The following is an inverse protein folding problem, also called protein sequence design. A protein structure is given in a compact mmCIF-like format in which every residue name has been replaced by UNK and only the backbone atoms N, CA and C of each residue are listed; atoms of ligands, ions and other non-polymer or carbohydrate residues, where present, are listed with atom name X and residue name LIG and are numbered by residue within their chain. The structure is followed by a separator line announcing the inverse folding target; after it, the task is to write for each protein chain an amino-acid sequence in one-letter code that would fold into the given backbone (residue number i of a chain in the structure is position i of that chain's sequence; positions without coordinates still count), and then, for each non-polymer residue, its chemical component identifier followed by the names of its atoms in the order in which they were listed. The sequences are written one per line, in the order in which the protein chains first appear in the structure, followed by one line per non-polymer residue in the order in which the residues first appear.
data_IF_675770581331
#
_entry.id   IF_675770581331
#
_cell.length_a   1.000
_cell.length_b   1.000
_cell.length_c   1.000
_cell.angle_alpha   90.00
_cell.angle_beta   90.00
_cell.angle_gamma   90.00
#
_symmetry.space_group_name_H-M   'P 1'
#
loop_
_entity.id
_entity.type
_entity.pdbx_description
1 polymer ?
#
# COMPACT_ATOMS: atom_id res chain seq x y z
N UNK A 1 8.60 -11.67 6.56
CA UNK A 1 9.38 -10.52 6.18
C UNK A 1 8.74 -10.05 5.28
N UNK A 2 9.21 -8.38 5.54
CA UNK A 2 8.72 -7.45 3.89
C UNK A 2 9.81 -6.79 3.32
N UNK A 3 10.11 -7.06 2.20
CA UNK A 3 11.24 -6.67 1.48
C UNK A 3 10.80 -4.84 1.10
N UNK A 4 11.62 -4.37 1.74
CA UNK A 4 11.62 -2.48 1.09
C UNK A 4 11.87 -2.19 -0.29
N UNK A 5 11.66 -3.12 -1.24
CA UNK A 5 12.25 -3.19 -2.35
C UNK A 5 12.18 -2.00 -3.04
N UNK A 6 10.89 -0.86 -2.57
CA UNK A 6 10.07 -0.03 -3.42
C UNK A 6 10.88 1.49 -2.99
N UNK A 7 11.76 1.27 -1.43
CA UNK A 7 12.31 2.44 -0.38
C UNK A 7 12.92 3.09 -1.78
N UNK A 8 12.92 4.53 -1.05
CA UNK A 8 12.85 5.92 -2.32
C UNK A 8 12.45 5.99 -3.32
N UNK A 9 11.51 5.27 -3.58
CA UNK A 9 10.41 5.48 -4.91
C UNK A 9 9.98 6.53 -4.35
N UNK A 10 9.22 7.81 -4.95
CA UNK A 10 8.55 8.26 -4.98
C UNK A 10 7.19 8.03 -5.75
N UNK A 11 6.02 7.64 -5.32
CA UNK A 11 4.52 7.46 -5.49
C UNK A 11 3.60 9.40 -5.38
N UNK A 12 3.23 9.23 -6.55
CA UNK A 12 1.86 10.24 -6.57
C UNK A 12 0.61 9.56 -6.40
N UNK A 13 0.63 8.63 -7.17
CA UNK A 13 -0.81 7.85 -7.10
C UNK A 13 -0.79 6.21 -6.59
N UNK A 14 -1.70 6.17 -5.42
CA UNK A 14 -1.49 4.02 -4.72
C UNK A 14 -2.79 3.58 -5.04
N UNK A 15 -3.25 2.76 -5.58
CA UNK A 15 -4.19 2.13 -6.17
C UNK A 15 -4.30 0.49 -4.79
N UNK A 16 -5.54 0.67 -4.73
CA UNK A 16 -5.99 -0.51 -3.51
C UNK A 16 -7.12 -1.30 -4.56
N UNK A 17 -6.87 -2.33 -5.08
CA UNK A 17 -7.87 -3.21 -5.90
C UNK A 17 -8.46 -4.01 -4.91
N UNK A 18 -8.03 -4.93 -4.34
CA UNK A 18 -8.42 -5.60 -2.96
C UNK A 18 -7.01 -6.80 -2.54
N UNK A 19 -8.25 -7.32 -1.57
CA UNK A 19 -6.93 -8.46 -0.60
C UNK A 19 -7.40 -9.33 0.03
N UNK A 20 -6.78 -10.37 -0.55
CA UNK A 20 -7.39 -11.79 -0.22
C UNK A 20 -6.42 -12.39 0.63
N UNK A 21 -6.26 -13.82 1.45
CA UNK A 21 -5.86 -14.39 2.45
C UNK A 21 -4.89 -15.14 1.69
N UNK A 22 -3.34 -14.74 1.48
CA UNK A 22 -2.20 -15.09 0.03
C UNK A 22 -1.07 -14.66 1.41
N UNK A 23 0.13 -15.24 0.88
CA UNK A 23 1.32 -15.26 1.12
C UNK A 23 1.63 -15.52 2.47
N UNK A 24 0.94 -16.00 3.19
CA UNK A 24 1.07 -15.96 4.69
C UNK A 24 2.19 -16.88 4.95
N UNK A 25 2.93 -17.16 4.11
CA UNK A 25 4.58 -18.07 5.22
C UNK A 25 5.58 -16.43 5.40
N UNK A 26 4.85 -15.53 4.32
CA UNK A 26 5.43 -14.23 4.44
C UNK A 26 5.53 -13.38 4.98
N UNK A 27 4.32 -13.15 5.51
CA UNK A 27 3.29 -12.11 6.26
C UNK A 27 3.22 -12.69 7.09
N UNK A 28 3.05 -14.13 7.63
CA UNK A 28 2.49 -14.83 8.91
C UNK A 28 1.46 -14.99 9.61
N UNK A 29 0.81 -13.45 9.40
CA UNK A 29 -0.93 -13.46 9.56
C UNK A 29 -1.37 -12.06 8.39
N UNK A 30 -2.53 -12.03 8.44
CA UNK A 30 -3.46 -10.93 7.59
C UNK A 30 -3.15 -9.72 7.49
N UNK A 31 -3.45 -9.78 8.90
CA UNK A 31 -2.68 -8.28 9.69
C UNK A 31 -1.69 -7.12 9.16
N UNK A 32 -0.76 -8.49 9.00
CA UNK A 32 0.99 -7.39 8.44
C UNK A 32 0.82 -7.89 7.30
N UNK A 33 0.00 -8.43 6.38
CA UNK A 33 0.18 -8.33 4.98
C UNK A 33 -0.92 -7.13 4.83
N UNK A 34 -2.03 -7.14 5.40
CA UNK A 34 -2.46 -5.71 5.53
C UNK A 34 -1.20 -4.61 5.18
N UNK A 35 -0.84 -4.73 6.82
CA UNK A 35 0.18 -3.29 7.14
C UNK A 35 1.35 -3.04 5.58
N UNK A 36 1.75 -4.31 5.52
CA UNK A 36 2.58 -4.35 4.17
C UNK A 36 2.04 -3.30 3.00
N UNK A 37 0.58 -3.83 3.06
CA UNK A 37 0.32 -2.86 1.62
C UNK A 37 -0.30 -1.84 2.18
N UNK A 38 -0.37 -1.28 3.46
CA UNK A 38 -0.78 0.36 3.74
C UNK A 38 0.43 1.42 3.48
N UNK A 39 1.92 0.64 3.66
CA UNK A 39 2.55 1.36 3.40
C UNK A 39 2.86 2.23 2.15
N UNK A 40 2.46 1.51 1.04
CA UNK A 40 2.28 2.02 -0.10
C UNK A 40 1.58 3.70 0.03
N UNK A 41 0.34 3.66 0.69
CA UNK A 41 -0.72 4.88 0.94
C UNK A 41 -0.09 5.64 1.78
N UNK A 42 0.66 5.55 2.72
CA UNK A 42 1.50 6.22 3.38
C UNK A 42 2.43 6.44 2.63
N UNK A 43 3.30 6.36 1.93
CA UNK A 43 4.23 6.74 1.11
C UNK A 43 4.14 7.73 0.07
N UNK A 44 2.88 7.79 0.05
CA UNK A 44 2.04 9.22 -0.72
C UNK A 44 2.55 10.41 -0.48
N UNK A 45 2.65 10.17 1.14
CA UNK A 45 2.86 11.67 2.33
C UNK A 45 4.18 12.00 2.21
N UNK A 46 5.40 11.41 1.85
CA UNK A 46 6.32 11.22 1.95
C UNK A 46 7.16 11.42 0.67
N UNK A 47 6.41 11.75 -0.50
CA UNK A 47 6.72 12.22 -2.01
C UNK A 47 7.32 13.61 -2.39
N UNK A 48 8.55 13.65 -2.85
CA UNK A 48 9.23 14.95 -2.92
C UNK A 48 8.67 15.68 -3.82
N UNK A 49 7.92 15.18 -5.11
CA UNK A 49 7.18 15.57 -6.07
C UNK A 49 6.24 16.79 -5.89
N UNK A 50 7.13 17.81 -6.11
CA UNK A 50 5.95 19.01 -5.49
C UNK A 50 4.56 19.56 -6.51
N UNK A 51 5.00 19.05 -7.84
CA UNK A 51 4.33 19.33 -9.15
C UNK A 51 2.71 18.69 -9.44
N UNK A 52 2.66 17.87 -8.35
CA UNK A 52 2.15 16.81 -8.72
C UNK A 52 0.78 16.64 -6.96
N UNK A 53 -0.58 16.60 -7.62
CA UNK A 53 -1.12 15.99 -6.38
C UNK A 53 -1.11 14.60 -6.18
N UNK A 54 -1.56 14.30 -4.74
CA UNK A 54 -1.62 12.90 -4.19
C UNK A 54 -2.42 12.36 -3.96
N UNK A 55 -2.99 11.29 -5.01
CA UNK A 55 -4.06 10.55 -4.89
C UNK A 55 -4.09 8.70 -4.27
N UNK A 56 -5.29 8.90 -3.69
CA UNK A 56 -5.29 7.46 -3.24
C UNK A 56 -6.74 6.87 -3.76
N UNK A 57 -6.62 5.90 -4.92
CA UNK A 57 -7.90 5.40 -5.38
C UNK A 57 -7.67 4.01 -4.47
N UNK A 58 -8.98 3.87 -4.12
CA UNK A 58 -9.60 2.55 -3.03
C UNK A 58 -10.61 1.88 -3.64
N UNK A 59 -10.94 0.91 -3.99
CA UNK A 59 -12.11 -0.10 -4.11
C UNK A 59 -12.95 -0.40 -2.91
N UNK A 60 -13.90 0.55 -2.73
CA UNK A 60 -14.78 0.49 -1.70
C UNK A 60 -15.21 -1.08 -1.87
N UNK A 61 -15.53 -1.62 -2.59
CA UNK A 61 -15.87 -3.12 -2.75
C UNK A 61 -15.06 -4.40 -1.73
N UNK A 62 -14.12 -4.06 -1.78
CA UNK A 62 -13.30 -4.61 -1.03
C UNK A 62 -13.62 -4.24 0.86
N UNK A 63 -13.66 -5.25 1.64
CA UNK A 63 -13.68 -4.94 2.93
C UNK A 63 -12.93 -4.51 3.58
N UNK A 64 -11.54 -4.57 3.35
CA UNK A 64 -10.64 -4.23 4.16
C UNK A 64 -10.29 -2.42 3.70
N UNK A 65 -10.94 -2.03 2.78
CA UNK A 65 -10.66 -0.88 2.23
C UNK A 65 -11.09 0.35 2.94
N UNK A 66 -11.49 0.54 4.56
CA UNK A 66 -11.31 1.37 5.91
C UNK A 66 -9.90 1.22 6.44
#
# INVERSE_FOLDING_TARGET
MQLSRVEGCDFDVAIFTNISKEHFEIHKNFSNYLKAKKKLFLSLNKSKKKDYEKFAVINIDEEHSK
#
